data_IF_853266538642
#
_entry.id   IF_853266538642
#
_cell.length_a   1.000
_cell.length_b   1.000
_cell.length_c   1.000
_cell.angle_alpha   90.00
_cell.angle_beta   90.00
_cell.angle_gamma   90.00
#
_symmetry.space_group_name_H-M   'P 1'
#
loop_
_entity.id
_entity.type
_entity.pdbx_description
1 polymer ?
#
# COMPACT_ATOMS: atom_id res chain seq x y z
N UNK A 1 -5.91 -7.46 -21.70
CA UNK A 1 -6.49 -8.47 -21.88
C UNK A 1 -7.71 -8.98 -20.35
N UNK A 2 -8.53 -9.28 -20.38
CA UNK A 2 -9.78 -9.29 -19.60
C UNK A 2 -9.55 -9.42 -18.46
N UNK A 3 -9.75 -8.04 -17.80
CA UNK A 3 -10.63 -8.46 -15.98
C UNK A 3 -10.77 -9.70 -15.86
N UNK A 4 -10.32 -10.68 -15.33
CA UNK A 4 -11.24 -11.78 -15.12
C UNK A 4 -11.29 -11.29 -13.56
N UNK A 5 -12.39 -11.98 -13.31
CA UNK A 5 -14.07 -11.74 -12.80
C UNK A 5 -13.36 -12.22 -11.11
N UNK A 6 -12.20 -12.78 -10.60
CA UNK A 6 -11.81 -13.02 -9.56
C UNK A 6 -11.62 -11.69 -8.31
N UNK A 7 -11.33 -10.85 -8.48
CA UNK A 7 -11.62 -9.88 -7.22
C UNK A 7 -12.96 -9.85 -6.62
N UNK A 8 -14.05 -9.80 -7.08
CA UNK A 8 -15.12 -10.12 -6.49
C UNK A 8 -15.70 -11.18 -5.57
N UNK A 9 -15.19 -12.20 -6.31
CA UNK A 9 -15.72 -13.64 -5.99
C UNK A 9 -15.16 -13.76 -4.53
N UNK A 10 -13.80 -13.27 -4.69
CA UNK A 10 -13.06 -13.18 -2.96
C UNK A 10 -13.57 -12.34 -2.52
N UNK A 11 -13.78 -10.93 -2.45
CA UNK A 11 -14.01 -9.79 -1.75
C UNK A 11 -15.42 -10.42 -1.17
N UNK A 12 -16.05 -10.87 -1.91
CA UNK A 12 -17.93 -11.62 -1.60
C UNK A 12 -18.18 -12.44 -0.35
N UNK A 13 -16.58 -13.78 -0.79
CA UNK A 13 -16.54 -14.68 0.11
C UNK A 13 -15.88 -13.75 1.46
N UNK A 14 -15.00 -13.04 1.48
CA UNK A 14 -14.62 -12.47 2.97
C UNK A 14 -15.79 -11.36 3.48
N UNK A 15 -15.83 -11.23 2.99
CA UNK A 15 -17.65 -9.99 3.04
C UNK A 15 -18.50 -10.70 3.92
N UNK A 16 -18.81 -11.80 3.57
CA UNK A 16 -19.90 -12.69 3.61
C UNK A 16 -19.34 -13.52 4.87
N UNK A 17 -17.96 -14.08 4.78
CA UNK A 17 -16.97 -14.40 6.20
C UNK A 17 -17.35 -13.54 7.31
N UNK A 18 -16.92 -11.67 7.35
CA UNK A 18 -16.43 -11.12 8.06
C UNK A 18 -18.38 -10.49 8.77
N UNK A 19 -19.73 -11.12 7.58
CA UNK A 19 -21.07 -10.65 8.09
C UNK A 19 -21.47 -11.96 9.22
N UNK A 20 -21.17 -12.75 8.33
CA UNK A 20 -21.10 -14.15 9.62
C UNK A 20 -20.79 -13.99 10.70
N UNK A 21 -19.56 -13.69 10.90
CA UNK A 21 -19.09 -13.48 12.23
C UNK A 21 -19.10 -12.49 13.07
N UNK A 22 -19.51 -11.13 12.54
CA UNK A 22 -20.32 -9.92 12.98
C UNK A 22 -21.79 -10.58 13.29
N UNK A 23 -22.34 -11.21 12.82
CA UNK A 23 -23.93 -11.77 13.47
C UNK A 23 -23.57 -12.86 14.60
N UNK A 24 -22.81 -13.53 14.58
CA UNK A 24 -22.53 -14.42 15.57
C UNK A 24 -21.92 -13.98 17.01
N UNK A 25 -20.85 -13.08 16.83
CA UNK A 25 -20.85 -12.04 18.25
C UNK A 25 -21.64 -11.19 18.91
N UNK A 26 -22.73 -10.50 17.60
CA UNK A 26 -23.94 -10.35 18.38
C UNK A 26 -24.67 -10.71 18.41
N UNK A 27 -24.88 -12.26 18.03
CA UNK A 27 -25.72 -13.46 18.78
C UNK A 27 -25.17 -13.64 19.98
N UNK A 28 -24.24 -14.24 20.14
CA UNK A 28 -23.54 -14.45 21.98
C UNK A 28 -23.57 -13.27 22.48
N UNK A 29 -23.23 -11.76 22.28
CA UNK A 29 -23.29 -11.22 23.20
C UNK A 29 -24.95 -10.55 23.38
N UNK A 30 -26.03 -10.73 23.17
CA UNK A 30 -27.29 -11.14 23.32
C UNK A 30 -27.96 -11.56 23.56
N UNK A 31 -27.26 -13.31 23.87
CA UNK A 31 -27.65 -14.30 24.56
C UNK A 31 -26.95 -13.72 25.73
N UNK A 32 -25.99 -13.74 25.80
CA UNK A 32 -25.25 -13.38 27.24
C UNK A 32 -25.99 -12.36 28.02
N UNK A 33 -26.40 -11.40 27.47
CA UNK A 33 -27.34 -10.17 28.06
C UNK A 33 -28.86 -10.61 28.36
N UNK A 34 -29.10 -11.00 27.71
CA UNK A 34 -30.35 -12.30 27.79
C UNK A 34 -30.49 -13.03 29.00
N UNK A 35 -29.32 -13.89 29.34
CA UNK A 35 -28.95 -14.79 30.25
C UNK A 35 -28.76 -13.84 31.89
N UNK A 36 -27.91 -12.76 31.82
CA UNK A 36 -27.89 -11.85 32.81
C UNK A 36 -29.07 -10.71 33.53
N UNK A 37 -30.02 -10.79 32.78
CA UNK A 37 -31.26 -10.23 32.74
C UNK A 37 -32.37 -11.29 33.32
N UNK A 38 -31.96 -12.34 32.63
CA UNK A 38 -33.05 -13.42 33.00
C UNK A 38 -32.44 -13.99 34.64
N UNK A 39 -31.05 -14.25 34.93
CA UNK A 39 -30.63 -14.26 36.21
C UNK A 39 -30.70 -13.32 37.22
N UNK A 40 -31.04 -12.16 36.81
CA UNK A 40 -31.42 -10.98 38.02
C UNK A 40 -32.49 -11.24 38.04
N UNK A 41 -33.72 -11.16 37.57
CA UNK A 41 -35.05 -11.37 38.11
C UNK A 41 -35.54 -12.47 38.66
N UNK A 42 -34.79 -13.49 38.60
CA UNK A 42 -35.21 -14.11 39.73
C UNK A 42 -34.94 -14.43 41.17
N UNK A 43 -34.16 -13.38 41.39
CA UNK A 43 -33.65 -13.17 42.89
C UNK A 43 -34.60 -12.19 43.52
N UNK A 44 -35.32 -13.01 44.68
CA UNK A 44 -35.79 -12.14 45.87
C UNK A 44 -34.39 -12.36 47.14
N UNK A 45 -34.82 -11.11 47.99
CA UNK A 45 -33.63 -10.92 48.47
C UNK A 45 -33.30 -12.03 50.12
N UNK A 46 -32.37 -13.16 49.91
CA UNK A 46 -32.21 -13.59 51.09
C UNK A 46 -30.94 -14.64 50.46
N UNK A 47 -29.98 -15.01 51.51
CA UNK A 47 -28.79 -15.84 51.09
C UNK A 47 -27.68 -15.59 50.22
N UNK A 48 -26.89 -15.11 50.47
CA UNK A 48 -24.91 -15.40 50.63
C UNK A 48 -24.46 -15.88 49.28
N UNK A 49 -23.77 -15.01 48.73
CA UNK A 49 -22.36 -15.56 47.91
C UNK A 49 -22.19 -16.81 47.55
N UNK A 50 -22.39 -16.69 46.24
CA UNK A 50 -21.07 -17.22 45.41
C UNK A 50 -21.44 -16.17 44.13
N UNK A 51 -21.76 -15.60 43.72
CA UNK A 51 -21.93 -14.62 42.18
C UNK A 51 -21.33 -13.79 42.05
N UNK A 52 -20.57 -13.00 43.09
CA UNK A 52 -19.53 -12.14 42.74
C UNK A 52 -18.14 -12.19 42.31
N UNK A 53 -17.64 -13.52 42.12
CA UNK A 53 -16.21 -14.27 41.97
C UNK A 53 -16.49 -14.39 39.85
N UNK A 54 -17.81 -15.05 39.67
CA UNK A 54 -18.02 -15.62 38.63
C UNK A 54 -17.91 -14.68 37.61
N UNK A 55 -18.59 -13.22 37.75
CA UNK A 55 -18.91 -11.70 37.30
C UNK A 55 -17.27 -10.75 37.45
N UNK A 56 -16.55 -10.98 38.28
CA UNK A 56 -15.16 -10.52 38.65
C UNK A 56 -14.48 -11.39 37.39
N UNK A 57 -14.46 -12.71 37.49
CA UNK A 57 -13.56 -13.37 36.58
C UNK A 57 -14.05 -13.10 34.66
N UNK A 58 -15.18 -13.15 34.42
CA UNK A 58 -15.92 -12.60 33.18
C UNK A 58 -15.27 -10.95 32.98
N UNK A 59 -15.48 -10.17 33.51
CA UNK A 59 -14.79 -9.05 33.43
C UNK A 59 -13.14 -9.33 33.27
N UNK A 60 -12.48 -9.81 33.71
CA UNK A 60 -11.00 -9.88 33.96
C UNK A 60 -10.37 -10.62 32.37
N UNK A 61 -11.28 -11.88 32.29
CA UNK A 61 -10.75 -12.20 30.85
C UNK A 61 -11.65 -11.53 29.47
N UNK A 62 -12.88 -10.47 29.89
CA UNK A 62 -13.23 -10.07 28.45
C UNK A 62 -12.10 -8.12 27.99
N UNK A 63 -11.46 -8.39 29.73
CA UNK A 63 -10.74 -7.15 29.36
C UNK A 63 -9.42 -7.06 29.02
N UNK A 64 -9.03 -8.70 28.85
CA UNK A 64 -7.67 -9.35 28.70
C UNK A 64 -7.74 -9.77 27.40
N UNK A 65 -8.96 -10.19 26.84
CA UNK A 65 -9.07 -10.16 25.44
C UNK A 65 -8.93 -8.59 24.49
N UNK A 66 -9.60 -7.64 25.32
CA UNK A 66 -9.77 -6.41 24.89
C UNK A 66 -8.41 -5.88 24.24
N UNK A 67 -7.27 -6.22 25.74
CA UNK A 67 -6.11 -5.37 25.39
C UNK A 67 -5.61 -6.42 24.60
N UNK A 68 -5.61 -7.49 24.11
CA UNK A 68 -4.72 -8.25 23.28
C UNK A 68 -5.80 -8.12 22.11
N UNK A 69 -6.70 -7.74 21.45
CA UNK A 69 -6.92 -7.56 20.52
C UNK A 69 -6.55 -5.94 19.99
N UNK A 70 -6.68 -5.12 20.75
CA UNK A 70 -5.86 -3.96 20.82
C UNK A 70 -4.49 -3.86 20.45
N UNK A 71 -3.59 -4.64 21.24
CA UNK A 71 -2.18 -5.14 21.42
C UNK A 71 -1.72 -5.47 19.91
N UNK A 72 -2.70 -6.54 19.28
CA UNK A 72 -2.47 -6.71 17.89
C UNK A 72 -2.73 -6.13 16.70
N UNK A 73 -4.04 -4.96 17.24
CA UNK A 73 -4.17 -4.06 15.90
C UNK A 73 -3.54 -3.26 15.91
N UNK A 74 -2.56 -2.49 16.97
CA UNK A 74 -1.66 -1.84 17.26
C UNK A 74 -0.16 -1.92 16.85
N UNK A 75 -0.07 -3.09 16.70
CA UNK A 75 1.07 -3.84 15.83
C UNK A 75 0.87 -3.94 14.45
N UNK A 76 -0.15 -4.29 14.07
CA UNK A 76 -0.72 -4.58 12.30
C UNK A 76 -0.71 -3.06 11.99
N UNK A 77 -1.00 -2.14 12.66
CA UNK A 77 -1.45 -0.97 12.13
C UNK A 77 0.38 -0.05 12.00
N UNK A 78 1.42 -0.76 12.85
CA UNK A 78 2.19 0.31 13.01
C UNK A 78 3.15 -0.69 11.87
N UNK A 79 2.80 -2.17 11.02
CA UNK A 79 3.54 -2.88 10.59
C UNK A 79 2.99 -2.53 8.72
N UNK A 80 1.86 -1.87 8.82
CA UNK A 80 0.96 -1.40 7.63
C UNK A 80 1.73 -0.04 7.03
N UNK A 81 2.19 0.80 8.50
CA UNK A 81 3.14 1.83 8.09
C UNK A 81 4.44 1.74 7.48
N UNK A 82 4.84 1.01 7.94
CA UNK A 82 6.18 0.77 7.80
C UNK A 82 5.86 0.16 6.48
N UNK A 83 5.31 -0.78 5.69
CA UNK A 83 5.45 -1.56 4.53
C UNK A 83 5.24 0.04 3.47
N UNK A 84 4.02 0.60 4.09
CA UNK A 84 3.57 1.99 3.17
C UNK A 84 4.87 2.98 3.08
N UNK A 85 6.10 2.80 4.03
CA UNK A 85 6.81 4.07 4.37
C UNK A 85 8.20 3.41 3.37
N UNK A 86 7.68 2.08 3.25
CA UNK A 86 8.97 0.89 2.49
C UNK A 86 8.63 1.29 0.93
N UNK A 87 7.09 1.24 0.64
CA UNK A 87 6.89 1.54 -0.75
C UNK A 87 7.10 3.03 -1.33
N UNK A 88 7.03 3.81 -0.06
CA UNK A 88 7.20 5.36 -0.91
C UNK A 88 8.48 5.70 -0.87
N UNK A 89 10.02 4.50 0.14
CA UNK A 89 11.02 5.30 -0.63
C UNK A 89 11.24 4.49 -1.86
N UNK A 90 10.79 2.95 -1.98
CA UNK A 90 10.87 2.85 -3.31
C UNK A 90 10.58 3.56 -4.57
N UNK A 91 8.98 4.45 -4.76
CA UNK A 91 8.91 5.04 -5.36
C UNK A 91 9.62 6.48 -5.70
N UNK A 92 9.89 6.93 -4.57
CA UNK A 92 11.00 8.12 -4.63
C UNK A 92 12.79 7.50 -5.51
N UNK A 93 12.91 6.44 -5.05
CA UNK A 93 14.16 5.97 -5.82
C UNK A 93 13.80 5.51 -7.24
N UNK A 94 12.53 4.83 -7.59
CA UNK A 94 12.23 5.24 -9.11
C UNK A 94 12.06 6.41 -9.93
N UNK A 95 11.43 7.76 -8.46
CA UNK A 95 11.94 8.40 -9.55
C UNK A 95 13.26 9.20 -9.49
N UNK A 96 14.36 9.13 -8.82
CA UNK A 96 15.56 9.73 -9.27
C UNK A 96 15.95 8.43 -10.44
N UNK A 97 15.40 7.34 -10.55
CA UNK A 97 16.66 6.76 -11.65
C UNK A 97 15.99 6.90 -12.72
N UNK A 98 14.68 7.10 -12.89
CA UNK A 98 13.87 7.83 -14.21
C UNK A 98 14.38 8.92 -14.84
N UNK A 99 14.62 10.27 -14.08
CA UNK A 99 15.15 11.16 -13.87
C UNK A 99 16.67 11.41 -14.24
N UNK A 100 17.68 10.33 -13.29
CA UNK A 100 19.05 10.09 -13.57
C UNK A 100 18.60 10.02 -15.64
N UNK A 101 18.21 8.67 -16.02
CA UNK A 101 18.57 7.93 -17.14
C UNK A 101 18.03 9.32 -17.67
N UNK A 102 16.67 10.38 -18.05
CA UNK A 102 17.01 11.44 -18.64
C UNK A 102 18.01 12.58 -18.97
N UNK A 103 18.90 12.73 -17.88
CA UNK A 103 20.01 13.31 -17.71
C UNK A 103 21.09 12.84 -18.27
N UNK A 104 20.86 11.56 -18.26
CA UNK A 104 22.24 10.57 -18.59
C UNK A 104 22.48 10.62 -20.35
N UNK A 105 21.22 10.58 -20.79
CA UNK A 105 20.84 10.38 -22.05
C UNK A 105 20.42 12.37 -22.62
N UNK A 106 20.90 13.43 -22.45
CA UNK A 106 20.61 14.25 -22.35
C UNK A 106 22.21 14.74 -22.36
N UNK A 107 22.79 14.73 -21.70
CA UNK A 107 24.43 14.66 -21.44
C UNK A 107 25.29 14.20 -22.35
N UNK A 108 24.68 12.81 -22.75
CA UNK A 108 25.33 11.78 -23.55
C UNK A 108 25.17 12.25 -25.31
N UNK A 109 23.79 12.97 -25.60
CA UNK A 109 23.87 13.15 -26.58
C UNK A 109 24.50 14.23 -27.05
N UNK A 110 24.42 15.45 -26.00
CA UNK A 110 25.27 16.57 -25.98
C UNK A 110 26.33 16.19 -26.13
N UNK A 111 27.30 15.33 -25.36
CA UNK A 111 28.69 15.06 -25.47
C UNK A 111 29.31 14.56 -27.21
N UNK A 112 28.57 13.64 -27.67
CA UNK A 112 28.49 12.98 -29.34
C UNK A 112 28.18 14.37 -30.07
N UNK A 113 27.21 14.66 -30.23
CA UNK A 113 26.82 16.20 -30.86
C UNK A 113 27.96 17.44 -31.18
N UNK A 114 28.23 17.91 -30.02
CA UNK A 114 29.43 18.85 -29.80
C UNK A 114 30.11 18.10 -29.92
N UNK A 115 31.27 16.98 -28.89
CA UNK A 115 32.16 17.08 -28.79
C UNK A 115 32.89 16.22 -29.57
N UNK A 116 32.55 15.04 -29.76
CA UNK A 116 32.92 14.20 -31.00
C UNK A 116 32.94 14.84 -32.17
N UNK A 117 31.91 15.33 -32.46
CA UNK A 117 31.72 15.89 -34.17
C UNK A 117 33.01 16.88 -34.35
N UNK A 118 33.40 17.86 -33.04
CA UNK A 118 34.30 18.63 -33.03
C UNK A 118 36.17 18.00 -33.19
N UNK A 119 35.97 17.25 -32.42
CA UNK A 119 36.96 16.33 -32.50
C UNK A 119 37.56 15.40 -33.59
N UNK A 120 36.51 14.71 -33.91
CA UNK A 120 36.46 14.19 -35.20
C UNK A 120 37.14 15.35 -36.42
N UNK A 121 36.00 16.60 -36.89
CA UNK A 121 36.55 17.52 -37.23
C UNK A 121 38.24 18.32 -37.52
N UNK A 122 38.52 17.50 -36.33
CA UNK A 122 39.91 18.39 -36.10
C UNK A 122 40.94 17.04 -36.68
N UNK A 123 40.33 16.08 -36.33
CA UNK A 123 41.08 14.75 -36.58
C UNK A 123 41.90 14.44 -38.26
N UNK A 124 40.29 14.68 -38.76
CA UNK A 124 40.10 14.78 -40.02
C UNK A 124 41.39 16.08 -41.10
N UNK A 125 41.45 16.80 -40.83
CA UNK A 125 41.93 18.38 -41.21
C UNK A 125 43.36 17.96 -40.77
N UNK A 126 43.82 17.15 -40.12
CA UNK A 126 45.09 16.50 -39.31
C UNK A 126 45.62 15.28 -40.02
N UNK A 127 44.57 14.71 -40.35
CA UNK A 127 44.92 13.33 -41.11
C UNK A 127 44.68 13.76 -43.10
N UNK A 128 44.09 14.69 -43.34
CA UNK A 128 43.85 14.68 -44.99
C UNK A 128 44.75 14.03 -45.85
N UNK A 129 45.92 13.91 -45.41
CA UNK A 129 46.91 13.35 -46.25
C UNK A 129 47.01 11.99 -46.06
N UNK A 130 46.45 11.14 -45.48
CA UNK A 130 46.43 9.56 -45.19
C UNK A 130 45.45 8.94 -45.45
N UNK A 131 44.94 8.75 -45.79
CA UNK A 131 43.54 8.35 -47.12
C UNK A 131 42.77 7.35 -46.03
N UNK A 132 43.51 6.32 -45.74
CA UNK A 132 43.63 4.70 -45.16
C UNK A 132 42.62 5.17 -43.41
N UNK A 133 43.13 6.30 -42.54
CA UNK A 133 42.56 6.89 -41.77
C UNK A 133 41.18 7.45 -41.81
N UNK A 134 41.19 8.27 -42.83
CA UNK A 134 40.14 9.06 -43.08
C UNK A 134 38.70 8.38 -43.68
N UNK A 135 38.76 7.26 -43.48
CA UNK A 135 38.14 5.92 -44.05
C UNK A 135 37.63 5.76 -42.60
N UNK A 136 38.32 5.52 -41.72
CA UNK A 136 38.22 4.71 -40.30
C UNK A 136 37.04 6.38 -39.59
N UNK A 137 37.81 7.13 -39.77
CA UNK A 137 36.75 8.42 -39.54
C UNK A 137 35.43 8.81 -39.83
N UNK A 138 35.55 8.51 -41.44
CA UNK A 138 33.97 8.65 -41.44
C UNK A 138 33.06 7.76 -41.05
N UNK A 139 33.44 6.15 -40.98
CA UNK A 139 32.87 5.63 -40.43
C UNK A 139 32.62 5.42 -38.81
N UNK A 140 33.44 6.15 -37.92
CA UNK A 140 33.56 6.57 -36.82
C UNK A 140 32.25 7.75 -36.47
N UNK A 141 32.48 8.92 -37.63
CA UNK A 141 31.28 9.82 -37.69
C UNK A 141 29.65 9.14 -37.65
N UNK A 142 29.97 8.23 -38.76
CA UNK A 142 28.67 7.55 -39.23
C UNK A 142 27.74 7.02 -38.14
N UNK A 143 28.83 6.04 -37.24
CA UNK A 143 28.52 5.18 -35.85
C UNK A 143 28.12 6.37 -34.69
N UNK A 144 28.59 7.57 -34.78
CA UNK A 144 27.92 8.41 -33.75
C UNK A 144 26.87 8.89 -34.07
N UNK A 145 26.80 9.99 -35.36
CA UNK A 145 25.34 9.78 -35.87
C UNK A 145 24.70 8.82 -35.87
N UNK A 146 24.26 7.56 -36.04
CA UNK A 146 23.48 6.61 -35.60
C UNK A 146 23.12 6.68 -33.94
N UNK A 147 24.50 6.81 -32.99
CA UNK A 147 24.07 6.18 -31.66
C UNK A 147 22.97 7.36 -31.36
N UNK A 148 23.75 8.32 -31.51
CA UNK A 148 23.20 9.65 -31.27
C UNK A 148 21.48 9.67 -31.76
N UNK A 149 21.09 9.32 -32.85
CA UNK A 149 19.45 8.92 -32.95
C UNK A 149 18.86 8.47 -32.53
N UNK A 150 19.49 6.98 -31.91
CA UNK A 150 19.01 6.18 -31.04
C UNK A 150 18.86 6.89 -30.14
N UNK A 151 19.85 7.44 -29.48
CA UNK A 151 19.35 8.06 -27.79
C UNK A 151 18.56 9.04 -28.15
N UNK A 152 18.21 9.95 -29.40
CA UNK A 152 17.18 10.39 -29.22
C UNK A 152 15.96 10.01 -29.38
N UNK A 153 15.82 8.70 -29.53
CA UNK A 153 14.41 8.36 -30.31
C UNK A 153 14.14 7.08 -28.95
N UNK A 154 14.81 7.75 -27.74
CA UNK A 154 14.45 7.03 -26.43
C UNK A 154 13.23 8.17 -25.92
N UNK A 155 12.02 7.23 -24.81
CA UNK A 155 11.18 8.16 -24.45
C UNK A 155 11.94 8.76 -23.32
N UNK A 156 11.30 10.73 -23.45
CA UNK A 156 11.11 11.08 -21.66
C UNK A 156 10.55 10.87 -20.73
N UNK A 157 11.49 10.74 -19.58
CA UNK A 157 10.82 9.90 -18.65
C UNK A 157 9.85 11.08 -17.29
N UNK A 158 10.35 12.02 -17.78
CA UNK A 158 9.68 13.37 -16.74
C UNK A 158 8.29 13.07 -16.56
N UNK A 159 7.39 12.93 -17.38
CA UNK A 159 6.03 12.58 -17.33
C UNK A 159 5.70 11.40 -16.65
N UNK A 160 5.99 10.44 -16.40
CA UNK A 160 6.08 9.18 -15.65
C UNK A 160 6.53 9.29 -14.39
N UNK A 161 7.83 10.31 -14.29
CA UNK A 161 8.32 10.48 -12.94
C UNK A 161 7.53 11.71 -12.03
N UNK A 162 6.78 12.34 -12.85
CA UNK A 162 5.69 13.06 -12.29
C UNK A 162 4.60 12.48 -11.51
N UNK A 163 3.87 11.45 -12.57
CA UNK A 163 2.95 10.43 -11.82
C UNK A 163 3.45 10.06 -11.08
N UNK A 164 4.78 9.13 -10.70
CA UNK A 164 4.99 8.75 -9.64
C UNK A 164 4.86 9.75 -8.46
N UNK A 165 5.52 10.68 -8.54
CA UNK A 165 5.79 11.85 -7.20
C UNK A 165 4.33 11.55 -6.78
N UNK A 166 3.35 11.99 -8.32
CA UNK A 166 1.58 12.11 -7.37
C UNK A 166 1.19 11.14 -6.55
N UNK A 167 1.65 9.67 -6.99
CA UNK A 167 1.04 8.58 -6.43
C UNK A 167 1.55 8.82 -5.13
N UNK A 168 2.93 9.15 -4.98
CA UNK A 168 3.80 8.53 -3.75
C UNK A 168 2.63 9.50 -2.69
N UNK A 169 2.81 11.13 -3.26
CA UNK A 169 2.30 11.82 -2.57
C UNK A 169 0.56 11.72 -1.84
N UNK A 170 -0.09 11.21 -2.78
CA UNK A 170 -1.27 10.69 -2.64
C UNK A 170 -1.72 9.25 -1.37
N UNK A 171 -0.64 8.35 -1.83
CA UNK A 171 -0.15 6.95 -0.83
C UNK A 171 0.00 8.08 0.50
N UNK A 172 0.86 9.17 1.00
CA UNK A 172 1.46 9.28 1.96
C UNK A 172 0.56 9.96 3.14
N UNK A 173 -0.54 10.58 1.93
CA UNK A 173 -1.16 11.52 2.79
C UNK A 173 -2.64 10.72 3.42
N UNK A 174 -2.74 9.10 2.21
CA UNK A 174 -3.93 8.90 2.94
C UNK A 174 -3.77 7.74 3.89
N UNK A 175 -2.05 7.46 3.66
CA UNK A 175 -1.33 6.55 5.46
C UNK A 175 -1.79 7.10 6.40
N UNK A 176 -1.07 8.90 6.19
CA UNK A 176 -1.31 9.67 7.49
C UNK A 176 -2.49 9.26 7.83
N UNK A 177 -3.26 9.52 7.38
CA UNK A 177 -4.71 9.75 8.32
C UNK A 177 -5.39 8.61 8.80
N UNK A 178 -4.83 7.29 7.49
CA UNK A 178 -5.39 6.15 8.34
C UNK A 178 -4.31 5.60 9.78
N UNK A 179 -3.24 5.76 9.49
CA UNK A 179 -2.59 5.20 10.78
C UNK A 179 -3.05 6.38 11.84
N UNK A 180 -3.39 7.56 12.09
CA UNK A 180 -4.00 8.33 12.85
C UNK A 180 -5.61 7.91 13.51
N UNK A 181 -5.89 7.57 12.70
CA UNK A 181 -6.99 6.91 12.95
C UNK A 181 -7.13 5.82 13.56
N UNK A 182 -6.13 5.02 13.44
CA UNK A 182 -6.41 3.51 13.80
C UNK A 182 -6.02 3.99 15.36
N UNK A 183 -4.95 4.34 15.15
CA UNK A 183 -4.70 4.80 16.73
C UNK A 183 -5.29 5.57 17.37
N UNK A 184 -5.94 6.83 17.30
CA UNK A 184 -7.41 7.22 17.91
C UNK A 184 -8.32 6.16 18.53
N UNK A 185 -8.65 5.41 17.46
CA UNK A 185 -10.24 4.40 17.99
C UNK A 185 -9.45 3.15 18.48
N UNK A 186 -7.87 2.70 18.59
CA UNK A 186 -7.85 2.07 20.25
C UNK A 186 -7.20 3.01 21.04
N UNK A 187 -7.28 3.91 21.40
CA UNK A 187 -6.73 5.02 22.35
C UNK A 187 -8.42 4.71 22.96
N UNK A 188 -9.60 5.23 22.29
CA UNK A 188 -10.60 5.23 22.54
C UNK A 188 -11.41 3.51 22.74
N UNK A 189 -11.06 2.40 22.17
CA UNK A 189 -11.07 1.55 22.79
C UNK A 189 -10.85 1.02 24.11
N UNK A 190 -9.57 1.69 24.56
CA UNK A 190 -9.15 1.13 25.51
C UNK A 190 -9.83 2.52 26.85
N UNK A 191 -9.85 3.58 26.82
CA UNK A 191 -10.61 4.05 27.26
C UNK A 191 -12.25 3.99 27.97
N UNK A 192 -12.81 3.43 26.59
CA UNK A 192 -14.21 2.63 26.90
C UNK A 192 -14.06 1.45 27.79
N UNK A 193 -12.91 0.10 27.49
CA UNK A 193 -12.63 -0.49 28.44
C UNK A 193 -12.16 -0.82 29.98
N UNK A 194 -11.73 0.97 30.31
CA UNK A 194 -11.49 1.08 31.75
C UNK A 194 -12.53 1.76 31.94
N UNK A 195 -13.55 2.51 31.80
CA UNK A 195 -14.89 3.42 32.29
C UNK A 195 -15.60 2.33 32.25
N UNK A 196 -15.83 1.04 31.68
CA UNK A 196 -16.31 -0.04 31.97
C UNK A 196 -16.03 -0.41 32.94
N UNK A 197 -14.70 -0.75 33.13
CA UNK A 197 -14.13 -0.73 34.41
C UNK A 197 -14.09 -0.64 35.69
N UNK A 198 -14.58 0.46 35.58
CA UNK A 198 -15.13 1.46 36.55
C UNK A 198 -16.45 1.72 36.97
N UNK A 199 -16.88 1.56 36.04
CA UNK A 199 -18.84 1.32 36.03
C UNK A 199 -18.77 -0.17 36.90
N UNK A 200 -17.77 -0.67 36.89
CA UNK A 200 -18.48 -2.08 37.52
C UNK A 200 -17.90 -2.05 38.86
N UNK A 201 -17.06 -1.36 39.13
CA UNK A 201 -16.03 -1.47 40.19
C UNK A 201 -17.64 -0.09 41.56
N UNK A 202 -17.53 0.66 40.57
CA UNK A 202 -18.75 1.64 41.31
C UNK A 202 -20.17 1.12 41.32
N UNK A 203 -20.43 -0.02 40.85
CA UNK A 203 -21.57 -0.26 40.71
C UNK A 203 -22.35 0.63 40.18
N UNK A 204 -22.33 1.55 39.44
CA UNK A 204 -23.26 2.62 38.78
C UNK A 204 -24.02 2.25 37.34
N UNK A 205 -24.99 2.29 37.67
CA UNK A 205 -25.90 1.32 36.55
C UNK A 205 -26.06 2.41 35.01
N UNK A 206 -26.23 3.64 35.46
CA UNK A 206 -26.26 5.03 34.20
C UNK A 206 -24.88 4.28 33.35
N UNK A 207 -23.75 4.61 34.14
CA UNK A 207 -22.44 4.38 33.79
C UNK A 207 -21.56 2.60 32.48
N UNK A 208 -22.62 2.00 33.60
CA UNK A 208 -22.60 0.53 32.68
C UNK A 208 -23.38 0.67 31.40
N UNK A 209 -24.82 1.27 31.57
CA UNK A 209 -25.61 1.53 30.24
C UNK A 209 -24.81 2.23 29.21
N UNK A 210 -23.90 3.55 29.29
CA UNK A 210 -23.45 4.17 28.35
C UNK A 210 -22.27 3.38 27.78
N UNK A 211 -21.83 3.01 28.61
CA UNK A 211 -20.80 2.22 28.42
C UNK A 211 -20.66 1.08 27.16
N UNK A 212 -21.75 0.23 27.62
CA UNK A 212 -22.58 -1.16 26.58
C UNK A 212 -22.71 -0.60 25.32
N UNK A 213 -23.83 0.70 25.12
CA UNK A 213 -23.83 1.35 23.93
C UNK A 213 -22.81 1.81 23.55
N UNK A 214 -21.41 2.48 23.76
CA UNK A 214 -20.32 2.78 23.19
C UNK A 214 -19.84 1.58 23.04
N UNK A 215 -19.58 0.54 23.71
CA UNK A 215 -18.66 -0.85 23.31
C UNK A 215 -19.28 -1.36 21.99
N UNK A 216 -20.66 -1.60 22.11
CA UNK A 216 -21.32 -2.02 20.72
C UNK A 216 -20.84 -1.41 19.76
N UNK A 217 -21.00 0.12 19.37
CA UNK A 217 -20.74 1.14 18.54
C UNK A 217 -19.21 0.76 18.03
N UNK A 218 -18.28 1.00 18.97
CA UNK A 218 -17.10 0.43 18.62
C UNK A 218 -16.76 -0.85 18.29
N UNK A 219 -17.73 -2.09 18.57
CA UNK A 219 -17.40 -3.31 17.94
C UNK A 219 -17.95 -3.12 16.38
N UNK A 220 -19.44 -2.57 15.90
CA UNK A 220 -19.03 -2.59 14.92
C UNK A 220 -18.56 -1.87 13.93
N UNK A 221 -17.77 -0.92 14.44
CA UNK A 221 -16.59 -0.06 13.43
C UNK A 221 -15.53 -0.87 13.34
N UNK A 222 -15.01 -1.72 14.60
CA UNK A 222 -14.22 -2.41 14.48
C UNK A 222 -14.24 -3.41 13.48
N UNK A 223 -15.38 -4.35 13.03
CA UNK A 223 -15.97 -5.36 12.39
C UNK A 223 -15.47 -4.07 10.66
N UNK A 224 -15.78 -3.25 10.85
CA UNK A 224 -16.05 -2.75 9.18
C UNK A 224 -15.03 -1.73 9.49
N UNK A 225 -14.16 -1.99 9.82
CA UNK A 225 -12.43 -1.24 9.93
C UNK A 225 -11.95 -2.87 9.05
N UNK A 226 -12.32 -3.55 9.88
CA UNK A 226 -11.37 -5.08 9.31
C UNK A 226 -12.14 -5.50 7.89
N UNK A 227 -13.22 -5.30 7.49
CA UNK A 227 -13.75 -5.57 6.40
C UNK A 227 -12.97 -4.66 5.55
N UNK A 228 -12.53 -3.45 5.57
CA UNK A 228 -12.35 -2.15 4.61
C UNK A 228 -10.63 -2.96 4.28
N UNK A 229 -9.79 -3.39 5.46
CA UNK A 229 -8.54 -3.44 5.59
C UNK A 229 -8.22 -4.71 4.65
N UNK A 230 -9.46 -5.83 4.80
CA UNK A 230 -9.22 -6.88 3.97
C UNK A 230 -9.12 -7.01 2.53
N UNK A 231 -9.93 -6.23 2.57
CA UNK A 231 -10.70 -5.54 0.98
C UNK A 231 -9.35 -4.96 0.01
N UNK A 232 -8.55 -4.10 1.60
CA UNK A 232 -7.19 -3.61 0.77
C UNK A 232 -6.23 -4.62 0.09
N UNK A 233 -6.14 -5.42 1.56
CA UNK A 233 -4.74 -6.15 1.49
C UNK A 233 -5.28 -7.67 0.29
N UNK A 234 -6.48 -7.39 0.16
CA UNK A 234 -6.77 -8.35 -1.33
C UNK A 234 -6.39 -7.47 -2.54
N UNK A 235 -6.79 -6.19 -2.52
CA UNK A 235 -6.60 -5.16 -4.08
C UNK A 235 -5.11 -4.93 -4.08
N UNK A 236 -4.53 -4.73 -2.97
CA UNK A 236 -2.92 -4.95 -3.01
C UNK A 236 -2.14 -6.27 -3.44
N UNK A 237 -2.67 -7.56 -2.66
CA UNK A 237 -1.60 -8.46 -3.28
C UNK A 237 -1.64 -8.74 -4.63
N UNK A 238 -3.09 -8.33 -5.32
CA UNK A 238 -2.90 -9.01 -6.88
C UNK A 238 -1.66 -7.95 -7.17
N UNK A 239 -1.67 -6.59 -6.97
CA UNK A 239 -0.63 -6.14 -7.47
C UNK A 239 1.28 -6.33 -7.06
N UNK A 240 1.19 -7.13 -5.88
CA UNK A 240 2.55 -7.79 -5.40
C UNK A 240 2.73 -8.95 -6.13
N UNK A 241 1.66 -9.74 -6.71
CA UNK A 241 1.91 -10.93 -7.68
C UNK A 241 2.21 -10.64 -8.89
N UNK A 242 1.29 -9.29 -9.77
CA UNK A 242 1.36 -9.19 -10.91
C UNK A 242 1.49 -7.77 -11.14
N UNK A 243 2.65 -6.86 -10.86
CA UNK A 243 2.65 -5.55 -10.82
C UNK A 243 2.77 -4.90 -12.39
N UNK A 244 3.09 -6.11 -13.04
CA UNK A 244 3.19 -5.27 -14.83
C UNK A 244 1.86 -4.76 -15.55
N UNK A 245 0.55 -5.08 -15.06
CA UNK A 245 -0.58 -4.82 -15.44
C UNK A 245 -0.44 -2.60 -14.83
N UNK A 246 -0.18 -2.70 -13.65
CA UNK A 246 -0.15 -1.26 -13.18
C UNK A 246 0.95 -0.38 -13.77
N UNK A 247 2.40 -1.12 -14.10
CA UNK A 247 3.12 -0.06 -14.40
C UNK A 247 2.69 0.02 -15.90
N UNK A 248 2.17 -0.66 -16.63
CA UNK A 248 1.81 -0.14 -18.19
C UNK A 248 0.53 0.48 -18.13
N UNK A 249 -0.02 0.53 -16.91
CA UNK A 249 -1.38 1.09 -16.88
C UNK A 249 -0.54 2.63 -16.61
N UNK A 250 0.17 2.83 -15.52
CA UNK A 250 0.86 4.20 -15.47
C UNK A 250 1.54 4.79 -15.78
N UNK A 251 1.83 4.18 -16.79
CA UNK A 251 3.16 4.77 -18.06
C UNK A 251 2.05 4.68 -19.18
N UNK A 252 0.61 4.52 -19.16
CA UNK A 252 0.04 4.50 -20.74
C UNK A 252 -0.24 6.24 -20.97
N UNK A 253 0.05 6.41 -22.81
CA UNK A 253 -0.27 7.64 -22.92
C UNK A 253 1.49 8.56 -22.54
N UNK A 254 2.41 8.02 -21.63
CA UNK A 254 3.96 8.62 -21.68
C UNK A 254 4.84 7.59 -22.50
N UNK A 255 4.47 6.58 -22.29
CA UNK A 255 5.55 5.89 -23.07
C UNK A 255 4.74 4.35 -23.70
N UNK A 256 5.21 4.18 -24.69
CA UNK A 256 4.81 3.32 -25.61
C UNK A 256 4.72 1.32 -24.44
N UNK A 257 3.61 0.82 -24.43
CA UNK A 257 3.45 -0.32 -24.34
C UNK A 257 4.70 -1.36 -23.89
N UNK A 258 5.10 -1.59 -26.02
CA UNK A 258 6.12 -2.04 -26.24
C UNK A 258 7.71 -1.80 -25.62
N UNK A 259 7.28 -0.42 -25.44
CA UNK A 259 9.10 -0.08 -24.64
C UNK A 259 9.28 -0.76 -23.16
N UNK A 260 7.99 -0.60 -22.39
CA UNK A 260 7.77 -0.45 -20.65
C UNK A 260 8.06 -1.93 -20.83
N UNK A 261 7.08 -2.67 -21.87
CA UNK A 261 7.06 -4.53 -21.68
C UNK A 261 8.97 -4.96 -22.01
N UNK A 262 9.38 -4.49 -22.74
CA UNK A 262 10.84 -4.33 -23.16
C UNK A 262 11.95 -4.49 -22.15
N UNK A 263 11.39 -3.49 -21.21
CA UNK A 263 12.23 -3.27 -19.96
C UNK A 263 11.94 -3.32 -18.72
N UNK A 264 11.13 -4.33 -18.80
CA UNK A 264 10.18 -4.93 -17.84
C UNK A 264 10.43 -6.32 -17.93
N UNK A 265 10.54 -6.83 -19.04
CA UNK A 265 10.92 -8.44 -19.28
C UNK A 265 12.28 -8.48 -19.29
N UNK A 266 13.07 -8.19 -19.70
CA UNK A 266 14.70 -8.18 -20.42
C UNK A 266 14.87 -9.05 -20.92
N UNK A 267 13.77 -9.83 -21.85
CA UNK A 267 14.02 -10.97 -22.76
C UNK A 267 15.10 -10.74 -23.58
N UNK A 268 16.28 -11.22 -23.95
CA UNK A 268 17.04 -11.35 -25.45
C UNK A 268 16.24 -11.34 -26.67
N UNK A 269 15.03 -12.29 -26.42
CA UNK A 269 14.08 -12.42 -27.69
C UNK A 269 13.28 -11.47 -28.18
N UNK A 270 13.47 -10.72 -27.77
CA UNK A 270 12.19 -9.14 -28.48
C UNK A 270 12.90 -8.41 -28.75
N UNK A 271 12.46 -7.96 -30.10
CA UNK A 271 12.91 -7.11 -30.75
C UNK A 271 13.16 -5.73 -29.84
N UNK A 272 14.34 -5.16 -30.22
CA UNK A 272 14.60 -3.78 -29.90
C UNK A 272 13.73 -3.03 -30.70
N UNK A 273 13.11 -2.00 -29.38
CA UNK A 273 12.08 -1.19 -30.33
C UNK A 273 12.11 0.22 -30.75
N UNK A 274 14.11 -0.02 -30.86
CA UNK A 274 14.87 1.27 -31.39
C UNK A 274 15.59 0.59 -32.62
N UNK A 275 15.28 -0.64 -33.34
CA UNK A 275 16.08 -0.69 -34.12
C UNK A 275 15.45 -1.03 -35.68
N UNK A 276 14.53 0.06 -35.76
CA UNK A 276 14.16 0.16 -37.01
C UNK A 276 14.54 0.90 -38.18
#
# INVERSE_FOLDING_TARGET
>A
ADCSPFPSQSLLFLGLVAAVCLGLNLLFLTIYLICLCCCKRDQEPETKRPHTCCVTWMAVTAGLICCAAVGIGFYGNSETNDGVYQLLYALDHANHTLTGIDSLVAGTTLQMRVGLEQHLARLSELLAARGDYLQTLKFMQQLSGSIVLQLSALPVWQDASANLTALAGDVAYVEYYRWLAYLLFFILVLAICLLACLGLAKRSRCLLTTMLCCALLTLILSWASMAVDTAAAVGTSDFCVAPDKFIVNQTEGDISAGVVHYYLYCDQSLSNPFQQ
#
